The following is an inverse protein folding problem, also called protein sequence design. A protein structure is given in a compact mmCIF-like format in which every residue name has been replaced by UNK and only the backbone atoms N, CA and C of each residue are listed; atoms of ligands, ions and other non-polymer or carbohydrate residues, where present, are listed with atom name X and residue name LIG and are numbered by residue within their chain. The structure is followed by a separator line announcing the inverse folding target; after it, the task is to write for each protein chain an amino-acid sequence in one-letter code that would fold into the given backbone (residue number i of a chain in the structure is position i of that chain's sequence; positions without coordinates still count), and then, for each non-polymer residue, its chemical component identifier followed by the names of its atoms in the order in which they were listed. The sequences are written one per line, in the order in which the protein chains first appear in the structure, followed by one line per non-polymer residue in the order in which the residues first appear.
data_IF_119674379327
#
_entry.id   IF_119674379327
#
_cell.length_a   1.000
_cell.length_b   1.000
_cell.length_c   1.000
_cell.angle_alpha   90.00
_cell.angle_beta   90.00
_cell.angle_gamma   90.00
#
_symmetry.space_group_name_H-M   'P 1'
#
loop_
_entity.id
_entity.type
_entity.pdbx_description
1 polymer ?
#
# COMPACT_ATOMS: atom_id res chain seq x y z
N UNK A 1 19.74 8.32 -12.84
CA UNK A 1 18.65 7.67 -13.16
C UNK A 1 17.95 7.18 -11.81
N UNK A 2 16.67 7.44 -11.39
CA UNK A 2 16.15 6.95 -10.18
C UNK A 2 15.79 5.41 -10.58
N UNK A 3 15.94 5.08 -9.27
CA UNK A 3 15.95 3.59 -9.11
C UNK A 3 14.20 3.11 -9.88
N UNK A 4 14.51 1.55 -10.46
CA UNK A 4 13.34 1.29 -11.50
C UNK A 4 12.65 0.28 -10.17
N UNK A 5 11.88 0.17 -10.32
CA UNK A 5 10.79 -0.46 -8.91
C UNK A 5 10.43 -1.60 -10.16
N UNK A 6 10.38 -2.95 -9.56
CA UNK A 6 10.23 -3.90 -10.56
C UNK A 6 9.18 -4.70 -9.51
N UNK A 7 7.97 -5.35 -9.83
CA UNK A 7 7.04 -6.25 -8.94
C UNK A 7 7.05 -7.59 -9.42
N UNK A 8 7.78 -8.48 -8.42
CA UNK A 8 7.85 -9.90 -8.33
C UNK A 8 6.52 -10.32 -7.77
N UNK A 9 6.06 -11.66 -7.92
CA UNK A 9 4.86 -12.52 -8.37
C UNK A 9 3.51 -11.64 -7.40
N UNK A 10 4.32 -11.16 -6.64
CA UNK A 10 3.23 -10.65 -4.88
C UNK A 10 3.44 -9.49 -4.81
N UNK A 11 4.24 -8.24 -5.58
CA UNK A 11 4.74 -6.99 -5.20
C UNK A 11 6.03 -6.97 -5.28
N UNK A 12 6.44 -6.00 -4.48
CA UNK A 12 7.79 -5.52 -4.30
C UNK A 12 8.52 -5.41 -3.09
N UNK A 13 9.74 -5.89 -3.02
CA UNK A 13 10.99 -6.13 -1.98
C UNK A 13 11.61 -5.52 -2.36
N UNK A 14 12.60 -4.86 -1.25
CA UNK A 14 14.10 -4.07 -0.89
C UNK A 14 14.91 -3.72 -0.23
N UNK A 15 16.23 -3.14 0.42
CA UNK A 15 16.29 -3.05 1.86
C UNK A 15 16.61 -2.18 1.87
N UNK A 16 16.06 -2.01 3.53
CA UNK A 16 15.69 -0.63 4.20
C UNK A 16 16.52 0.48 3.90
N UNK A 17 16.26 1.76 3.76
CA UNK A 17 17.04 3.04 3.01
C UNK A 17 18.21 2.82 2.36
N UNK A 18 17.89 1.32 1.26
CA UNK A 18 18.94 1.55 0.14
C UNK A 18 17.57 1.85 -0.76
N UNK A 19 17.08 0.59 -1.60
CA UNK A 19 16.00 0.18 -2.21
C UNK A 19 14.66 0.95 -1.50
N UNK A 20 14.41 0.11 -0.27
CA UNK A 20 13.02 0.57 0.28
C UNK A 20 13.00 1.98 0.88
N UNK A 21 12.69 3.25 0.37
CA UNK A 21 12.77 4.34 0.91
C UNK A 21 11.32 4.66 0.76
N UNK A 22 10.87 5.74 1.53
CA UNK A 22 9.76 6.15 1.60
C UNK A 22 9.54 6.34 0.24
N UNK A 23 10.14 7.50 -0.11
CA UNK A 23 10.18 8.02 -1.75
C UNK A 23 9.60 6.75 -2.82
N UNK A 24 10.21 5.84 -2.19
CA UNK A 24 9.93 4.31 -3.45
C UNK A 24 8.11 3.93 -3.32
N UNK A 25 7.88 3.58 -1.73
CA UNK A 25 6.82 3.51 -1.32
C UNK A 25 5.80 4.13 -1.36
N UNK A 26 5.85 5.48 -1.76
CA UNK A 26 5.53 6.36 -2.19
C UNK A 26 4.78 6.26 -3.61
N UNK A 27 5.98 6.05 -4.14
CA UNK A 27 6.09 5.75 -6.01
C UNK A 27 5.30 4.89 -5.80
N UNK A 28 5.52 3.73 -5.26
CA UNK A 28 4.34 2.50 -5.70
C UNK A 28 2.49 2.53 -5.48
N UNK A 29 2.76 3.27 -4.32
CA UNK A 29 1.75 3.46 -3.56
C UNK A 29 0.59 4.48 -4.77
N UNK A 30 1.47 5.19 -5.84
CA UNK A 30 1.12 5.89 -6.59
C UNK A 30 0.27 5.31 -7.97
N UNK A 31 1.38 4.73 -8.28
CA UNK A 31 1.19 2.88 -9.38
C UNK A 31 0.02 3.09 -8.97
N UNK A 32 0.15 2.42 -7.67
CA UNK A 32 -1.31 1.31 -7.20
C UNK A 32 -2.46 1.93 -7.30
N UNK A 33 -2.81 3.49 -6.91
CA UNK A 33 -3.64 4.19 -6.69
C UNK A 33 -3.89 4.43 -8.38
N UNK A 34 -3.43 4.80 -8.93
CA UNK A 34 -3.59 4.49 -10.45
C UNK A 34 -4.14 3.68 -10.88
N UNK A 35 -3.70 2.43 -10.65
CA UNK A 35 -4.31 1.14 -11.08
C UNK A 35 -5.67 1.15 -10.54
N UNK A 36 -5.98 1.49 -8.92
CA UNK A 36 -7.34 1.53 -8.42
C UNK A 36 -8.34 2.17 -9.29
N UNK A 37 -8.25 3.27 -9.14
CA UNK A 37 -8.85 4.36 -10.51
C UNK A 37 -9.35 4.01 -11.68
N UNK A 38 -8.24 3.38 -12.28
CA UNK A 38 -8.91 3.40 -13.98
C UNK A 38 -9.26 1.76 -14.03
N UNK A 39 -9.15 1.16 -12.83
CA UNK A 39 -10.55 -0.19 -12.57
C UNK A 39 -11.51 0.39 -11.50
N UNK A 40 -12.30 1.52 -11.90
CA UNK A 40 -13.46 1.91 -11.16
C UNK A 40 -13.43 2.31 -9.89
N UNK A 41 -12.22 2.20 -9.46
CA UNK A 41 -12.77 1.81 -7.59
C UNK A 41 -12.08 3.36 -6.79
N UNK A 42 -12.49 4.53 -7.95
CA UNK A 42 -11.95 6.00 -7.21
C UNK A 42 -12.92 5.76 -5.67
N UNK A 43 -12.95 6.86 -5.12
CA UNK A 43 -13.73 7.11 -3.78
C UNK A 43 -13.87 5.65 -2.70
N UNK A 44 -13.20 4.52 -3.57
CA UNK A 44 -13.38 3.17 -2.94
C UNK A 44 -12.54 3.58 -1.53
N UNK A 45 -12.42 2.13 0.01
CA UNK A 45 -11.73 2.03 1.01
C UNK A 45 -11.07 0.90 0.72
N UNK A 46 -9.44 1.19 0.92
CA UNK A 46 -8.48 0.09 0.84
C UNK A 46 -8.06 -0.91 1.69
N UNK A 47 -7.66 -1.39 2.40
CA UNK A 47 -7.18 -1.60 3.62
C UNK A 47 -5.73 -1.87 3.70
N UNK A 48 -4.75 -1.12 4.23
CA UNK A 48 -3.45 -0.83 4.52
C UNK A 48 -2.68 -1.31 5.92
N UNK A 49 -2.45 -2.94 5.74
CA UNK A 49 -1.47 -3.12 7.22
C UNK A 49 -0.15 -3.59 6.59
N UNK A 50 0.61 -3.53 8.21
CA UNK A 50 2.10 -3.65 8.06
C UNK A 50 2.75 -4.70 9.21
N UNK A 51 3.43 -5.89 8.88
CA UNK A 51 3.92 -6.36 9.71
C UNK A 51 5.21 -5.93 11.21
N UNK A 52 5.53 -6.33 11.69
CA UNK A 52 6.82 -5.60 12.72
C UNK A 52 7.97 -5.05 12.12
N UNK A 53 8.37 -5.55 10.85
CA UNK A 53 9.87 -4.49 10.66
C UNK A 53 10.23 -3.27 10.95
N UNK A 54 11.49 -2.84 10.90
CA UNK A 54 11.54 -1.66 11.14
C UNK A 54 11.03 -0.89 10.00
N UNK A 55 10.09 0.15 10.74
CA UNK A 55 9.94 1.57 10.11
C UNK A 55 8.48 0.91 9.19
N UNK A 56 7.79 -0.35 9.02
CA UNK A 56 7.10 -0.92 8.40
C UNK A 56 5.46 0.10 8.73
N UNK A 57 5.05 0.35 10.07
CA UNK A 57 4.28 1.35 10.11
C UNK A 57 4.03 2.33 9.96
N UNK A 58 5.38 3.37 9.65
CA UNK A 58 5.71 4.55 8.92
C UNK A 58 5.56 4.25 7.25
N UNK A 59 6.15 3.52 7.14
CA UNK A 59 5.88 3.46 5.41
C UNK A 59 4.20 2.45 5.13
N UNK A 60 3.61 2.19 5.98
CA UNK A 60 2.16 2.36 5.86
C UNK A 60 1.83 3.20 5.81
N UNK A 61 1.95 4.49 6.78
CA UNK A 61 1.10 5.72 6.57
C UNK A 61 1.48 6.50 5.34
N UNK A 62 2.63 6.20 5.09
CA UNK A 62 3.68 6.90 4.23
C UNK A 62 2.58 5.99 2.31
N UNK A 63 2.00 5.30 2.75
CA UNK A 63 1.45 4.50 1.52
C UNK A 63 -0.03 4.99 1.61
N UNK A 64 -0.57 5.75 2.85
CA UNK A 64 -1.87 5.84 3.11
C UNK A 64 -2.09 6.94 2.68
N UNK A 65 -1.02 8.00 3.10
CA UNK A 65 -1.22 9.63 2.52
C UNK A 65 -1.26 9.49 0.84
N UNK A 66 -0.66 9.07 -0.03
CA UNK A 66 -0.77 8.82 -1.29
C UNK A 66 -2.13 8.52 -1.83
N UNK A 67 -2.61 7.69 -0.99
CA UNK A 67 -3.87 7.19 -1.47
C UNK A 67 -5.21 8.48 -1.05
N UNK A 68 -4.93 8.81 -0.06
CA UNK A 68 -5.57 9.98 0.34
C UNK A 68 -5.54 10.69 -0.65
N UNK A 69 -4.23 11.18 -1.11
CA UNK A 69 -4.30 12.43 -2.15
C UNK A 69 -4.63 11.86 -3.83
N UNK A 70 -5.13 10.57 -3.68
CA UNK A 70 -5.58 10.11 -5.05
C UNK A 70 -6.93 10.25 -4.80
N UNK A 71 -7.56 11.01 -3.80
CA UNK A 71 -9.08 10.55 -3.64
C UNK A 71 -10.02 9.50 -3.48
N UNK A 72 -8.59 8.30 -2.73
CA UNK A 72 -8.92 6.78 -2.15
C UNK A 72 -9.16 7.11 -0.73
N UNK A 73 -10.23 6.47 0.01
CA UNK A 73 -10.08 5.80 1.30
C UNK A 73 -9.46 5.08 1.94
N UNK A 74 -8.83 4.72 3.47
CA UNK A 74 -8.20 4.22 3.85
C UNK A 74 -8.18 4.04 5.27
N UNK A 75 -8.28 2.66 5.54
CA UNK A 75 -8.03 1.79 6.80
C UNK A 75 -7.08 1.19 6.86
N UNK A 76 -6.09 2.05 7.88
CA UNK A 76 -5.18 1.65 8.62
C UNK A 76 -5.25 0.71 9.72
N UNK A 77 -4.45 -0.28 9.55
CA UNK A 77 -4.64 -1.44 10.60
C UNK A 77 -3.92 -0.27 12.23
N UNK A 78 -4.53 -0.43 13.02
CA UNK A 78 -3.37 0.33 14.03
C UNK A 78 -2.38 -0.56 15.12
N UNK A 79 -2.32 -1.64 14.22
CA UNK A 79 -1.33 -2.13 15.24
C UNK A 79 -0.65 -3.39 14.23
N UNK A 80 0.73 -3.74 14.31
CA UNK A 80 1.12 -4.66 13.54
C UNK A 80 0.00 -5.91 13.27
N UNK A 81 -0.25 -6.49 11.92
CA UNK A 81 -1.52 -7.32 11.86
C UNK A 81 -0.79 -8.08 10.59
N UNK A 82 -1.38 -9.92 11.28
CA UNK A 82 -0.82 -10.57 10.24
C UNK A 82 -1.90 -10.63 8.46
N UNK A 83 -0.64 -10.82 7.46
CA UNK A 83 -1.56 -11.23 5.87
C UNK A 83 -2.99 -11.47 6.14
N UNK A 84 -3.46 -12.36 6.48
CA UNK A 84 -4.44 -12.71 6.60
C UNK A 84 -5.62 -12.92 6.93
N UNK A 85 -5.21 -11.51 8.26
CA UNK A 85 -6.04 -10.44 8.74
C UNK A 85 -6.33 -9.70 8.04
N UNK A 86 -5.33 -8.96 7.41
CA UNK A 86 -5.21 -8.08 6.54
C UNK A 86 -6.76 -8.18 5.18
N UNK A 87 -6.06 -9.82 4.58
CA UNK A 87 -7.10 -10.15 3.69
C UNK A 87 -8.60 -10.14 4.41
N UNK A 88 -8.75 -10.96 5.12
CA UNK A 88 -10.33 -10.86 5.43
C UNK A 88 -10.32 -9.21 5.73
N UNK A 89 -9.70 -8.47 6.67
CA UNK A 89 -10.63 -7.71 6.67
C UNK A 89 -10.90 -6.60 5.07
N UNK A 90 -9.95 -7.26 4.00
CA UNK A 90 -11.06 -6.67 2.67
C UNK A 90 -12.31 -6.95 2.88
N UNK A 91 -12.86 -8.21 2.28
CA UNK A 91 -14.05 -8.96 2.41
C UNK A 91 -14.93 -8.20 3.64
N UNK A 92 -14.92 -8.26 5.22
CA UNK A 92 -15.27 -7.99 6.14
C UNK A 92 -15.24 -6.54 5.60
N UNK A 93 -14.97 -5.77 5.42
CA UNK A 93 -14.76 -4.06 5.22
C UNK A 93 -15.47 -3.85 3.73
N UNK A 94 -15.82 -4.60 2.81
CA UNK A 94 -16.16 -4.41 1.75
C UNK A 94 -15.03 -3.87 1.00
N UNK A 95 -13.66 -3.85 1.31
CA UNK A 95 -12.72 -2.87 0.61
C UNK A 95 -12.55 -3.18 -0.88
N UNK A 96 -11.89 -2.28 -1.55
CA UNK A 96 -11.72 -2.84 -2.96
C UNK A 96 -10.32 -3.12 -3.05
N UNK A 97 -9.16 -3.49 -1.85
CA UNK A 97 -8.41 -4.06 -2.36
C UNK A 97 -8.01 -3.82 -0.80
N UNK A 98 -6.45 -4.25 -0.81
CA UNK A 98 -5.62 -3.79 0.32
C UNK A 98 -3.87 -3.73 -0.13
N UNK A 99 -2.93 -3.00 0.82
CA UNK A 99 -1.43 -2.71 0.67
C UNK A 99 -1.10 -3.81 2.36
N UNK A 100 -0.03 -4.48 1.53
CA UNK A 100 0.06 -5.32 3.40
C UNK A 100 1.86 -4.88 2.77
N UNK A 101 2.70 -4.29 4.06
CA UNK A 101 3.76 -3.92 4.51
C UNK A 101 4.23 -5.11 4.97
N UNK A 102 4.88 -6.09 4.07
CA UNK A 102 6.12 -7.02 4.75
C UNK A 102 6.76 -7.97 3.72
N UNK A 103 8.41 -7.82 3.74
CA UNK A 103 9.05 -8.88 3.07
C UNK A 103 8.96 -10.47 3.52
N UNK A 104 7.77 -10.70 4.29
CA UNK A 104 7.36 -11.93 4.96
C UNK A 104 8.70 -12.91 5.67
N UNK A 105 9.09 -13.85 5.50
CA UNK A 105 10.15 -14.05 5.54
C UNK A 105 11.46 -14.10 5.05
N UNK A 106 11.81 -12.76 4.72
CA UNK A 106 13.06 -12.28 3.92
C UNK A 106 14.02 -11.78 4.99
N UNK A 107 15.11 -11.75 5.30
CA UNK A 107 16.10 -11.17 5.94
C UNK A 107 15.59 -10.01 6.69
N UNK A 108 15.50 -9.62 8.46
CA UNK A 108 14.99 -8.35 9.07
C UNK A 108 15.48 -6.92 8.68
N UNK A 109 16.44 -7.04 7.81
CA UNK A 109 16.84 -5.62 6.49
C UNK A 109 15.92 -5.38 5.12
N UNK A 110 15.14 -6.21 5.38
CA UNK A 110 14.39 -6.22 3.71
C UNK A 110 12.59 -5.67 4.41
N UNK A 111 12.09 -4.97 3.63
CA UNK A 111 10.61 -4.56 4.09
C UNK A 111 9.79 -4.86 2.19
N UNK A 112 8.81 -4.73 1.87
CA UNK A 112 8.25 -5.46 1.09
C UNK A 112 6.64 -4.58 1.38
N UNK A 113 6.22 -4.65 -0.60
CA UNK A 113 4.79 -3.66 -0.54
C UNK A 113 3.52 -4.79 -1.15
N UNK A 114 3.13 -5.16 -0.71
CA UNK A 114 2.38 -6.60 -1.35
C UNK A 114 0.71 -5.93 -1.72
N UNK A 115 0.05 -5.95 -2.84
CA UNK A 115 -1.08 -6.15 -2.76
C UNK A 115 -2.14 -6.78 -3.27
N UNK A 116 -3.14 -6.56 -2.80
CA UNK A 116 -4.63 -7.54 -2.52
C UNK A 116 -5.71 -6.87 -3.27
N UNK A 117 -6.19 -7.77 -4.27
CA UNK A 117 -7.64 -7.54 -4.60
C UNK A 117 -8.75 -7.96 -3.76
N UNK A 118 -10.42 -6.91 -4.29
CA UNK A 118 -11.11 -6.93 -3.81
C UNK A 118 -11.71 -8.46 -3.03
N UNK A 119 -10.98 -9.50 -3.17
CA UNK A 119 -11.48 -11.14 -2.73
C UNK A 119 -10.12 -11.05 -1.49
N UNK A 120 -9.56 -10.05 -1.05
CA UNK A 120 -8.30 -9.91 -0.35
C UNK A 120 -7.45 -10.91 -0.99
N UNK A 121 -7.42 -11.43 -2.38
CA UNK A 121 -6.02 -12.54 -2.55
C UNK A 121 -5.20 -11.62 -3.12
N UNK A 122 -4.50 -11.88 -3.72
CA UNK A 122 -3.21 -11.69 -4.49
C UNK A 122 -4.03 -10.84 -6.19
N UNK A 123 -3.27 -9.55 -6.10
CA UNK A 123 -3.72 -9.21 -7.56
C UNK A 123 -3.01 -10.51 -8.34
N UNK A 124 -3.91 -10.15 -9.25
CA UNK A 124 -3.16 -11.22 -11.10
C UNK A 124 -1.81 -10.92 -11.53
N UNK A 125 -1.13 -11.05 -12.08
CA UNK A 125 0.39 -10.90 -13.07
C UNK A 125 -0.24 -9.95 -13.94
N UNK A 126 -1.26 -10.03 -14.67
CA UNK A 126 -1.97 -8.80 -15.43
C UNK A 126 -1.63 -7.63 -14.75
N UNK A 127 -2.45 -7.48 -13.62
CA UNK A 127 -2.87 -6.49 -12.86
C UNK A 127 -1.32 -5.82 -11.85
N UNK A 128 -0.15 -6.41 -11.69
CA UNK A 128 0.85 -5.86 -11.12
C UNK A 128 1.66 -5.20 -12.23
N UNK A 129 1.55 -5.66 -13.39
CA UNK A 129 2.14 -5.19 -14.86
C UNK A 129 1.78 -3.89 -15.13
N UNK A 130 0.27 -3.71 -14.95
CA UNK A 130 -0.39 -2.58 -14.98
C UNK A 130 0.34 -1.81 -13.67
N UNK A 131 0.25 -2.07 -12.42
CA UNK A 131 0.68 -1.15 -11.15
C UNK A 131 2.15 -0.57 -11.65
N UNK A 132 2.76 -1.65 -11.87
CA UNK A 132 4.31 -1.51 -12.23
C UNK A 132 4.65 -0.06 -13.24
N UNK A 133 3.58 -0.18 -14.09
CA UNK A 133 3.82 0.74 -15.33
C UNK A 133 3.38 1.87 -14.79
N UNK A 134 2.51 2.22 -13.67
CA UNK A 134 2.05 3.45 -13.23
C UNK A 134 2.87 4.03 -12.07
N UNK A 135 3.77 3.40 -11.24
CA UNK A 135 4.97 4.41 -10.88
C UNK A 135 5.71 4.99 -11.52
N UNK A 136 5.57 6.26 -10.78
CA UNK A 136 6.41 7.34 -11.44
C UNK A 136 7.62 7.20 -11.37
N UNK A 137 8.86 7.74 -12.33
CA UNK A 137 9.71 7.75 -12.16
C UNK A 137 10.56 8.65 -10.94
N UNK A 138 9.73 9.84 -10.61
CA UNK A 138 10.15 10.43 -9.76
C UNK A 138 9.48 10.60 -9.00
N UNK A 139 9.27 11.49 -7.62
CA UNK A 139 8.32 11.94 -6.58
C UNK A 139 7.35 13.03 -7.13
N UNK A 140 7.73 14.35 -8.16
CA UNK A 140 7.07 14.92 -8.67
C UNK A 140 5.73 14.77 -8.88
N UNK A 141 5.37 13.61 -9.20
CA UNK A 141 4.11 12.98 -9.65
C UNK A 141 3.69 12.57 -8.58
N UNK A 142 3.93 12.31 -7.66
CA UNK A 142 3.37 11.38 -6.54
C UNK A 142 2.12 12.55 -5.56
N UNK A 143 1.09 12.27 -5.86
CA UNK A 143 0.31 13.03 -5.26
C UNK A 143 -0.01 12.45 -3.68
N UNK A 144 0.02 13.52 -2.73
CA UNK A 144 -0.05 13.41 -1.15
C UNK A 144 -1.00 14.23 -0.25
N UNK A 145 -1.60 13.51 0.26
CA UNK A 145 -2.16 14.36 1.62
C UNK A 145 -2.06 13.97 2.69
N UNK A 146 -1.08 15.10 3.87
CA UNK A 146 -0.59 14.93 4.75
C UNK A 146 -0.99 14.08 5.82
N UNK A 147 -0.96 13.50 6.22
CA UNK A 147 -1.74 11.99 7.48
C UNK A 147 -2.44 12.99 8.71
N UNK A 148 -2.08 13.83 9.03
CA UNK A 148 -2.95 15.01 9.64
C UNK A 148 -4.61 15.46 9.08
N UNK A 149 -4.46 15.96 8.28
CA UNK A 149 -5.13 16.36 7.18
C UNK A 149 -6.46 15.29 6.71
N UNK A 150 -5.48 14.15 6.26
CA UNK A 150 -6.07 12.84 6.11
C UNK A 150 -7.13 12.36 7.30
N UNK A 151 -6.41 12.21 8.21
CA UNK A 151 -7.54 12.03 9.26
C UNK A 151 -8.42 13.30 9.67
N UNK A 152 -8.41 14.09 9.80
CA UNK A 152 -9.33 15.09 10.10
C UNK A 152 -10.29 15.32 8.94
N UNK A 153 -10.13 15.05 7.93
CA UNK A 153 -10.98 14.50 6.46
C UNK A 153 -11.93 13.11 6.87
N UNK A 154 -11.27 12.28 7.50
CA UNK A 154 -11.79 11.01 7.26
C UNK A 154 -11.41 10.39 6.50
N UNK A 155 -10.54 10.72 5.79
CA UNK A 155 -10.00 9.99 4.25
C UNK A 155 -9.26 8.66 4.83
N UNK A 156 -8.34 9.06 6.10
CA UNK A 156 -7.93 7.44 6.53
C UNK A 156 -8.35 7.76 8.08
N UNK A 157 -8.92 5.93 8.41
CA UNK A 157 -9.37 5.68 9.93
C UNK A 157 -8.28 4.78 9.93
N UNK A 158 -7.88 4.78 11.42
CA UNK A 158 -7.45 3.60 12.25
C UNK A 158 -8.56 2.60 12.49
N UNK A 159 -8.12 1.08 12.46
CA UNK A 159 -9.11 0.33 13.08
C UNK A 159 -8.22 -0.84 13.80
N UNK A 160 -9.17 -1.32 14.64
CA UNK A 160 -8.49 -2.36 15.44
C UNK A 160 -8.78 -3.88 14.61
N UNK A 161 -8.10 -4.75 13.81
CA UNK A 161 -8.09 -5.61 12.85
C UNK A 161 -8.40 -6.57 13.32
N UNK A 162 -8.69 -7.00 15.24
CA UNK A 162 -9.13 -7.98 15.96
C UNK A 162 -10.47 -8.43 15.41
N UNK A 163 -10.35 -9.37 15.06
CA UNK A 163 -12.30 -10.34 15.11
C UNK A 163 -13.30 -9.82 16.36
#
# INVERSE_FOLDING_TARGET
MAYKIHFGTDGWRGVIAEEYTFDNVRRCSQGFAQYMIETGNKGKWIIIGHDKRFGSEDFALAAAEVLAGNDLNVYLTDAATPTPVISYSVVHKKAAGAINITASHNPPTDNGFKVRNFTGGAIDPEGLIKIEKNIPESMDDVKRMPAAEAFEKGKIIKFDPAP
#
